data_IF_528517402422
#
_entry.id   IF_528517402422
#
_cell.length_a   1.000
_cell.length_b   1.000
_cell.length_c   1.000
_cell.angle_alpha   90.00
_cell.angle_beta   90.00
_cell.angle_gamma   90.00
#
_symmetry.space_group_name_H-M   'P 1'
#
loop_
_entity.id
_entity.type
_entity.pdbx_description
1 polymer ?
#
# COMPACT_ATOMS: atom_id res chain seq x y z
N UNK A 1 -10.10 43.68 21.73
CA UNK A 1 -9.54 43.50 20.74
C UNK A 1 -8.47 42.81 20.51
N UNK A 2 -7.87 42.23 21.97
CA UNK A 2 -6.90 41.17 21.46
C UNK A 2 -7.69 39.78 21.81
N UNK A 3 -8.89 39.93 22.31
CA UNK A 3 -9.43 38.25 22.46
C UNK A 3 -10.39 37.49 21.07
N UNK A 4 -10.22 38.79 20.16
CA UNK A 4 -10.80 38.32 19.31
C UNK A 4 -9.75 37.40 17.93
N UNK A 5 -8.81 38.42 17.91
CA UNK A 5 -7.43 37.93 17.13
C UNK A 5 -6.92 36.37 17.46
N UNK A 6 -7.14 36.10 18.61
CA UNK A 6 -6.82 34.89 19.61
C UNK A 6 -7.61 33.83 18.77
N UNK A 7 -9.01 33.71 18.88
CA UNK A 7 -9.89 32.86 18.92
C UNK A 7 -9.89 32.41 17.23
N UNK A 8 -9.64 33.49 16.45
CA UNK A 8 -9.46 33.64 15.01
C UNK A 8 -8.43 33.16 14.43
N UNK A 9 -6.91 32.99 15.10
CA UNK A 9 -6.17 32.28 14.93
C UNK A 9 -6.08 30.47 15.17
N UNK A 10 -6.68 30.51 16.33
CA UNK A 10 -7.17 28.98 16.81
C UNK A 10 -8.07 28.53 16.06
N UNK A 11 -9.03 29.07 15.33
CA UNK A 11 -9.59 28.28 14.28
C UNK A 11 -9.35 27.89 12.78
N UNK A 12 -7.68 29.11 12.76
CA UNK A 12 -7.59 28.78 11.15
C UNK A 12 -6.24 27.78 11.47
N UNK A 13 -5.49 27.56 12.45
CA UNK A 13 -4.99 26.30 13.57
C UNK A 13 -5.34 24.64 13.18
N UNK A 14 -6.97 24.96 13.77
CA UNK A 14 -7.44 23.65 13.91
C UNK A 14 -8.12 23.62 12.06
N UNK A 15 -8.63 24.52 11.32
CA UNK A 15 -9.25 24.02 9.91
C UNK A 15 -7.95 23.49 9.25
N UNK A 16 -6.65 23.68 9.60
CA UNK A 16 -5.13 23.66 8.68
C UNK A 16 -5.19 21.58 9.11
N UNK A 17 -5.48 21.61 10.68
CA UNK A 17 -5.04 20.06 11.38
C UNK A 17 -6.47 19.33 10.60
N UNK A 18 -7.28 19.68 10.47
CA UNK A 18 -8.82 18.91 10.31
C UNK A 18 -8.18 18.26 8.63
N UNK A 19 -8.45 19.33 7.59
CA UNK A 19 -7.79 19.18 6.05
C UNK A 19 -6.72 17.87 5.53
N UNK A 20 -6.08 17.70 6.20
CA UNK A 20 -4.64 16.74 5.99
C UNK A 20 -5.40 15.34 6.23
N UNK A 21 -5.51 15.25 7.54
CA UNK A 21 -5.94 14.21 7.77
C UNK A 21 -7.54 13.80 6.65
N UNK A 22 -8.64 14.51 6.60
CA UNK A 22 -9.32 14.15 5.44
C UNK A 22 -8.37 14.08 3.87
N UNK A 23 -7.54 14.63 3.58
CA UNK A 23 -6.93 14.63 2.60
C UNK A 23 -6.34 13.47 2.32
N UNK A 24 -5.48 12.55 3.16
CA UNK A 24 -4.74 11.80 2.84
C UNK A 24 -5.71 10.13 3.04
N UNK A 25 -6.88 10.37 4.16
CA UNK A 25 -7.80 9.33 3.84
C UNK A 25 -8.53 9.44 2.53
N UNK A 26 -8.90 10.20 1.85
CA UNK A 26 -9.54 10.01 0.61
C UNK A 26 -8.78 9.49 -0.56
N UNK A 27 -7.66 10.04 -1.16
CA UNK A 27 -6.42 9.12 -1.81
C UNK A 27 -6.22 8.07 -1.52
N UNK A 28 -6.15 7.94 -0.33
CA UNK A 28 -5.63 6.34 0.52
C UNK A 28 -7.08 5.73 0.38
N UNK A 29 -8.16 6.30 0.55
CA UNK A 29 -9.70 5.84 -0.07
C UNK A 29 -9.41 5.46 -1.74
N UNK A 30 -9.13 6.21 -2.33
CA UNK A 30 -9.15 5.97 -4.08
C UNK A 30 -7.96 4.42 -4.48
N UNK A 31 -6.92 4.85 -3.81
CA UNK A 31 -5.86 4.14 -4.25
C UNK A 31 -6.25 2.54 -3.89
N UNK A 32 -6.95 2.43 -2.95
CA UNK A 32 -7.18 1.19 -2.52
C UNK A 32 -8.62 0.34 -3.62
N UNK A 33 -9.32 1.55 -3.79
CA UNK A 33 -10.32 0.70 -4.93
C UNK A 33 -10.07 0.50 -6.10
N UNK A 34 -8.71 0.86 -6.38
CA UNK A 34 -8.12 0.59 -7.57
C UNK A 34 -6.96 -0.98 -7.35
N UNK A 35 -6.41 -0.68 -6.13
CA UNK A 35 -5.63 -2.12 -5.79
C UNK A 35 -6.58 -3.32 -5.38
N UNK A 36 -8.01 -2.53 -4.99
CA UNK A 36 -8.95 -3.76 -5.01
C UNK A 36 -9.63 -4.41 -6.16
N UNK A 37 -9.25 -3.50 -6.88
CA UNK A 37 -10.37 -3.66 -8.02
C UNK A 37 -9.24 -4.65 -9.27
N UNK A 38 -8.23 -4.23 -9.50
CA UNK A 38 -7.18 -4.99 -9.92
C UNK A 38 -6.60 -6.37 -9.44
N UNK A 39 -6.13 -6.02 -8.10
CA UNK A 39 -6.35 -7.82 -7.36
C UNK A 39 -7.38 -8.64 -7.86
N UNK A 40 -8.74 -8.01 -7.74
CA UNK A 40 -9.92 -8.95 -8.04
C UNK A 40 -10.35 -9.46 -9.50
N UNK A 41 -9.46 -8.39 -10.63
CA UNK A 41 -9.76 -8.87 -11.90
C UNK A 41 -7.92 -9.73 -12.53
N UNK A 42 -7.05 -9.17 -11.27
CA UNK A 42 -6.10 -10.05 -11.72
C UNK A 42 -5.15 -9.45 -12.49
N UNK A 43 -5.45 -7.95 -12.78
CA UNK A 43 -4.76 -6.81 -13.88
C UNK A 43 -3.90 -6.07 -12.90
N UNK A 44 -2.29 -6.95 -13.55
CA UNK A 44 -1.18 -6.27 -13.15
C UNK A 44 -1.09 -5.31 -13.97
N UNK A 45 -1.13 -4.85 -15.47
CA UNK A 45 -0.76 -3.46 -15.98
C UNK A 45 -1.33 -1.85 -14.87
N UNK A 46 -2.85 -2.27 -14.43
CA UNK A 46 -3.15 -1.41 -13.56
C UNK A 46 -2.31 -1.02 -12.35
N UNK A 47 -1.90 -2.23 -12.05
CA UNK A 47 -0.57 -2.10 -10.55
C UNK A 47 0.21 -1.58 -11.25
N UNK A 48 0.86 -1.84 -12.18
CA UNK A 48 1.73 -1.36 -12.73
C UNK A 48 1.38 0.37 -12.65
N UNK A 49 0.98 0.70 -13.55
CA UNK A 49 0.36 1.69 -13.77
C UNK A 49 0.93 2.83 -12.53
N UNK A 50 -0.03 2.27 -12.01
CA UNK A 50 -0.63 2.94 -10.18
C UNK A 50 1.09 3.35 -9.43
N UNK A 51 2.39 2.58 -9.93
CA UNK A 51 3.30 2.74 -9.09
C UNK A 51 4.48 3.70 -9.69
N UNK A 52 5.67 4.41 -8.66
CA UNK A 52 6.17 5.54 -9.62
C UNK A 52 7.44 4.74 -9.97
N UNK A 53 8.31 4.59 -11.01
CA UNK A 53 9.58 4.35 -11.72
C UNK A 53 10.78 3.75 -10.96
N UNK A 54 10.60 4.40 -9.57
CA UNK A 54 11.70 4.31 -8.70
C UNK A 54 11.09 3.43 -7.30
N UNK A 55 9.79 2.79 -7.32
CA UNK A 55 9.49 2.36 -6.19
C UNK A 55 10.13 0.94 -5.61
N UNK A 56 10.19 0.82 -4.72
CA UNK A 56 10.61 0.04 -3.98
C UNK A 56 9.26 -1.12 -3.26
N UNK A 57 9.79 -1.98 -2.87
CA UNK A 57 8.96 -3.21 -2.31
C UNK A 57 9.80 -3.85 -1.48
N UNK A 58 9.05 -4.32 -0.03
CA UNK A 58 9.55 -5.44 0.52
C UNK A 58 8.16 -6.33 1.23
N UNK A 59 7.61 -7.49 0.45
CA UNK A 59 6.40 -8.28 1.04
C UNK A 59 7.06 -9.43 1.45
N UNK A 60 6.40 -10.21 2.43
CA UNK A 60 6.91 -11.30 3.60
C UNK A 60 7.89 -11.84 3.18
N UNK A 61 9.21 -10.98 2.97
CA UNK A 61 10.32 -11.04 3.13
C UNK A 61 11.00 -11.15 1.66
N UNK A 62 10.42 -11.02 0.32
CA UNK A 62 10.79 -10.44 -0.63
C UNK A 62 11.58 -9.04 -0.73
N UNK A 63 12.32 -8.61 -0.81
CA UNK A 63 12.61 -7.45 -1.62
C UNK A 63 13.37 -7.25 -3.26
N UNK A 64 12.37 -5.89 -3.59
CA UNK A 64 12.07 -5.41 -4.84
C UNK A 64 12.14 -4.15 -5.16
N UNK A 65 12.00 -4.07 -6.56
CA UNK A 65 11.90 -2.59 -7.15
C UNK A 65 10.90 -2.73 -8.14
N UNK A 66 10.56 -1.39 -9.17
CA UNK A 66 9.76 -1.44 -9.82
C UNK A 66 9.62 -2.02 -11.02
N UNK A 67 11.20 -2.83 -11.65
CA UNK A 67 11.63 -3.92 -12.47
C UNK A 67 11.15 -4.92 -12.61
N UNK A 68 11.45 -5.31 -11.27
CA UNK A 68 11.11 -7.08 -10.50
C UNK A 68 9.45 -6.84 -10.30
N UNK A 69 9.05 -5.81 -10.43
CA UNK A 69 7.11 -5.56 -9.10
C UNK A 69 5.90 -6.75 -10.40
N UNK A 70 6.05 -6.63 -11.95
CA UNK A 70 5.15 -7.09 -12.64
C UNK A 70 5.52 -8.81 -12.40
N UNK A 71 6.74 -9.38 -12.46
CA UNK A 71 6.52 -10.00 -12.47
C UNK A 71 6.51 -11.01 -11.12
N UNK A 72 6.71 -10.22 -10.14
CA UNK A 72 6.48 -10.56 -8.84
C UNK A 72 4.92 -10.83 -8.73
N UNK A 73 4.20 -9.61 -9.17
CA UNK A 73 2.53 -9.69 -9.06
C UNK A 73 2.02 -10.26 -9.82
N UNK A 74 2.49 -10.85 -11.15
CA UNK A 74 2.20 -12.16 -12.02
C UNK A 74 2.04 -12.96 -10.92
N UNK A 75 2.98 -13.41 -10.23
CA UNK A 75 3.33 -15.07 -9.64
C UNK A 75 2.24 -14.91 -8.99
N UNK A 76 2.14 -13.84 -7.71
CA UNK A 76 1.07 -13.84 -6.69
C UNK A 76 -0.01 -13.92 -6.97
N UNK A 77 -0.70 -13.43 -8.05
CA UNK A 77 -1.80 -12.57 -8.73
C UNK A 77 -2.34 -14.13 -9.29
N UNK A 78 -1.35 -15.06 -10.25
CA UNK A 78 -1.26 -16.79 -10.38
C UNK A 78 -2.16 -17.65 -9.51
N UNK A 79 -1.39 -17.39 -8.38
CA UNK A 79 -1.12 -18.82 -7.29
C UNK A 79 -2.50 -18.27 -6.24
N UNK A 80 -2.61 -16.55 -6.13
CA UNK A 80 -4.17 -16.43 -5.61
C UNK A 80 -5.61 -16.91 -5.24
N UNK A 81 -6.06 -17.81 -4.68
CA UNK A 81 -7.65 -17.70 -5.09
C UNK A 81 -8.31 -16.49 -4.41
N UNK A 82 -8.13 -16.38 -3.12
CA UNK A 82 -8.59 -15.24 -2.68
C UNK A 82 -8.04 -14.33 -2.14
N UNK A 83 -8.38 -13.52 -2.18
CA UNK A 83 -7.77 -11.87 -1.36
C UNK A 83 -8.59 -11.43 -0.53
N UNK A 84 -8.67 -10.77 0.74
CA UNK A 84 -10.12 -9.87 1.52
C UNK A 84 -9.20 -8.77 1.94
N UNK A 85 -9.22 -7.34 2.37
CA UNK A 85 -8.31 -6.11 2.23
C UNK A 85 -9.68 -5.15 2.81
N UNK A 86 -8.69 -5.24 4.45
CA UNK A 86 -9.65 -4.00 5.45
C UNK A 86 -8.76 -2.86 5.46
N UNK A 87 -8.97 -1.87 4.95
CA UNK A 87 -8.05 -0.60 5.28
C UNK A 87 -8.37 -0.16 6.89
N UNK A 88 -7.26 0.12 7.68
CA UNK A 88 -7.68 0.95 8.44
C UNK A 88 -8.02 2.44 8.59
N UNK A 89 -9.06 2.79 8.55
CA UNK A 89 -9.71 3.82 8.04
C UNK A 89 -9.19 5.64 8.58
N UNK A 90 -8.94 5.44 10.03
CA UNK A 90 -8.38 6.74 10.59
C UNK A 90 -6.86 6.49 10.60
N UNK A 91 -5.78 6.01 9.57
CA UNK A 91 -4.55 6.03 10.01
C UNK A 91 -3.52 5.93 8.63
N UNK A 92 -4.15 6.76 7.94
CA UNK A 92 -3.76 7.33 6.36
C UNK A 92 -3.13 8.85 7.05
N UNK A 93 -2.30 9.26 6.85
CA UNK A 93 -1.25 10.66 7.36
C UNK A 93 -0.38 11.17 6.02
N UNK A 94 -0.40 12.36 6.03
CA UNK A 94 -0.04 13.08 5.19
C UNK A 94 1.42 13.28 5.22
N UNK A 95 2.82 13.12 4.40
CA UNK A 95 4.13 13.45 5.11
C UNK A 95 4.62 14.39 4.23
N UNK A 96 5.32 15.50 4.42
CA UNK A 96 5.87 16.67 3.52
C UNK A 96 7.33 16.74 3.94
N UNK A 97 8.19 15.75 2.71
CA UNK A 97 9.40 15.73 2.59
C UNK A 97 10.17 16.41 1.60
N UNK A 98 11.16 17.25 1.53
CA UNK A 98 12.01 17.37 0.34
C UNK A 98 11.26 18.89 -0.17
N UNK A 99 9.56 19.53 -0.22
CA UNK A 99 8.75 20.06 -1.00
C UNK A 99 8.02 18.29 -1.62
N UNK A 100 8.09 17.90 -1.53
CA UNK A 100 7.10 16.94 -1.42
C UNK A 100 6.03 16.12 -1.04
N UNK A 101 4.87 15.95 -1.36
CA UNK A 101 4.26 15.21 -0.62
C UNK A 101 3.85 14.03 -0.87
N UNK A 102 3.79 12.90 0.45
CA UNK A 102 3.45 11.80 0.59
C UNK A 102 2.81 11.58 0.97
N UNK A 103 1.29 10.33 0.79
CA UNK A 103 0.37 9.77 1.67
C UNK A 103 1.48 8.47 2.44
N UNK A 104 1.22 7.95 3.95
CA UNK A 104 1.54 6.91 3.96
C UNK A 104 0.11 6.31 4.29
N UNK A 105 -0.80 4.83 4.72
CA UNK A 105 -1.26 4.26 4.89
C UNK A 105 -1.09 2.64 4.96
N UNK A 106 -1.78 2.10 5.70
CA UNK A 106 -1.61 0.65 6.15
C UNK A 106 -3.25 0.34 5.25
N UNK A 107 -3.32 -1.21 5.62
CA UNK A 107 -4.26 -2.31 5.41
C UNK A 107 -4.05 -3.85 6.30
N UNK A 108 -4.87 -4.05 6.49
CA UNK A 108 -4.78 -5.61 6.33
C UNK A 108 -5.18 -6.30 5.04
N UNK A 109 -4.59 -7.50 4.76
CA UNK A 109 -4.90 -8.43 3.98
C UNK A 109 -4.72 -9.65 4.06
N UNK A 110 -6.04 -10.92 3.95
CA UNK A 110 -5.86 -12.02 4.17
C UNK A 110 -5.85 -12.68 2.67
N UNK A 111 -5.06 -13.57 2.75
CA UNK A 111 -4.72 -13.96 1.32
C UNK A 111 -4.74 -16.04 1.44
N UNK A 112 -5.61 -16.49 0.63
CA UNK A 112 -5.67 -17.86 0.63
C UNK A 112 -4.66 -18.18 -0.95
N UNK A 113 -3.94 -19.17 -0.90
CA UNK A 113 -3.25 -19.08 -2.02
C UNK A 113 -3.85 -20.71 -2.39
N UNK A 114 -3.57 -21.27 -3.49
CA UNK A 114 -3.18 -22.93 -4.52
C UNK A 114 -3.38 -24.02 -3.55
N UNK A 115 -2.43 -23.73 -2.64
CA UNK A 115 -1.63 -24.62 -1.67
C UNK A 115 -2.51 -24.49 -0.63
N UNK A 116 -3.50 -23.87 -0.62
CA UNK A 116 -4.54 -23.46 0.73
C UNK A 116 -4.18 -22.83 1.98
N UNK A 117 -2.70 -22.72 1.85
CA UNK A 117 -2.15 -21.78 2.67
C UNK A 117 -2.50 -20.79 2.92
N UNK A 118 -2.62 -20.16 4.28
CA UNK A 118 -3.34 -18.66 4.51
C UNK A 118 -2.60 -17.61 5.03
N UNK A 119 -2.20 -16.58 4.21
CA UNK A 119 -1.31 -15.35 5.03
C UNK A 119 -2.26 -14.41 5.43
N UNK A 120 -2.12 -14.01 6.35
CA UNK A 120 -2.21 -12.61 6.86
C UNK A 120 -1.37 -11.66 7.03
N UNK A 121 -1.30 -10.45 6.21
CA UNK A 121 -0.24 -9.29 5.59
C UNK A 121 -1.06 -8.13 6.51
N UNK A 122 0.04 -7.61 7.28
CA UNK A 122 0.02 -5.66 7.57
C UNK A 122 0.49 -5.44 6.48
N UNK A 123 -0.06 -4.65 5.29
CA UNK A 123 0.52 -4.25 4.37
C UNK A 123 1.01 -2.23 4.87
N UNK A 124 1.52 -1.80 4.54
CA UNK A 124 2.20 -0.32 4.67
C UNK A 124 2.26 0.30 3.18
N UNK A 125 1.37 1.19 2.81
CA UNK A 125 2.39 1.86 1.24
C UNK A 125 2.54 3.54 1.52
N UNK A 126 3.45 3.94 0.69
CA UNK A 126 3.59 5.41 0.85
C UNK A 126 3.61 5.83 -0.77
N UNK A 127 2.84 6.45 -1.05
CA UNK A 127 2.44 7.20 -2.26
C UNK A 127 3.10 8.70 -2.42
N UNK A 128 3.58 8.82 -3.64
CA UNK A 128 3.87 10.09 -3.81
C UNK A 128 3.21 10.86 -4.61
N UNK A 129 3.01 12.30 -4.06
CA UNK A 129 2.04 13.22 -5.39
C UNK A 129 2.77 13.00 -6.76
N UNK A 130 2.36 12.97 -7.98
CA UNK A 130 2.96 13.32 -9.03
C UNK A 130 3.17 15.13 -9.02
N UNK A 131 4.44 15.50 -9.58
CA UNK A 131 4.70 16.86 -9.98
C UNK A 131 3.82 17.37 -10.75
N UNK A 132 3.28 16.45 -12.41
CA UNK A 132 2.38 17.45 -13.13
C UNK A 132 1.26 16.93 -12.76
N UNK A 133 0.51 16.58 -12.03
CA UNK A 133 -0.74 15.80 -11.83
C UNK A 133 -0.88 16.10 -10.29
N UNK A 134 -1.32 17.09 -9.62
CA UNK A 134 -1.20 17.05 -7.96
C UNK A 134 -2.52 16.45 -7.20
N UNK A 135 -3.22 15.97 -8.60
CA UNK A 135 -4.57 15.34 -7.99
C UNK A 135 -4.39 13.96 -7.80
N UNK A 136 -2.74 13.05 -8.28
CA UNK A 136 -2.46 12.07 -8.88
C UNK A 136 -1.53 11.84 -8.22
N UNK A 137 -1.42 9.97 -7.73
CA UNK A 137 -0.91 9.60 -6.27
C UNK A 137 -0.22 8.38 -7.08
N UNK A 138 1.31 7.90 -7.16
CA UNK A 138 2.05 6.74 -7.68
C UNK A 138 2.68 6.41 -6.18
N UNK A 139 2.55 4.92 -6.07
CA UNK A 139 2.87 3.88 -5.30
C UNK A 139 4.73 4.28 -5.11
N UNK A 140 4.97 4.93 -4.05
CA UNK A 140 6.62 5.13 -4.44
C UNK A 140 7.21 3.69 -3.50
N UNK A 141 6.32 3.22 -1.89
CA UNK A 141 6.80 2.21 -1.58
C UNK A 141 5.71 1.29 -0.78
N UNK A 142 5.91 -0.05 -0.65
CA UNK A 142 5.04 -1.26 -0.36
C UNK A 142 5.90 -1.75 0.55
N UNK A 143 5.23 -1.83 2.16
CA UNK A 143 5.58 -2.89 2.96
C UNK A 143 4.46 -3.46 3.32
N UNK A 144 5.00 -4.96 3.19
CA UNK A 144 4.17 -5.78 3.83
C UNK A 144 5.05 -7.12 5.05
N UNK A 145 3.87 -7.11 6.33
CA UNK A 145 4.37 -7.88 7.34
C UNK A 145 3.74 -9.19 7.24
N UNK A 146 3.85 -10.42 6.88
CA UNK A 146 3.12 -11.59 6.49
C UNK A 146 3.62 -12.72 7.82
N UNK A 147 1.99 -12.74 8.17
CA UNK A 147 1.82 -14.04 9.07
C UNK A 147 1.26 -14.98 8.53
N UNK A 148 2.08 -16.29 8.30
CA UNK A 148 1.61 -17.60 7.56
C UNK A 148 0.53 -18.02 9.01
N UNK A 149 -0.62 -18.55 8.93
CA UNK A 149 -1.65 -18.77 9.87
C UNK A 149 -2.05 -20.59 9.65
N UNK A 150 -1.67 -20.78 8.14
CA UNK A 150 -1.78 -22.49 8.86
C UNK A 150 -0.70 -23.20 6.74
N UNK A 151 0.51 -23.48 7.57
CA UNK A 151 1.43 -24.20 6.56
C UNK A 151 0.97 -25.72 6.75
N UNK A 152 0.15 -26.29 5.93
CA UNK A 152 0.62 -27.73 5.40
C UNK A 152 2.07 -28.05 4.85
N UNK A 153 2.74 -26.97 4.00
CA UNK A 153 3.55 -27.20 3.48
C UNK A 153 4.52 -25.73 3.41
N UNK A 154 5.76 -25.69 2.50
CA UNK A 154 6.79 -24.68 3.01
C UNK A 154 6.78 -23.79 1.97
N UNK A 155 6.18 -22.62 2.20
CA UNK A 155 5.55 -21.19 1.53
C UNK A 155 6.88 -21.07 0.83
N UNK A 156 7.98 -21.05 1.34
CA UNK A 156 9.10 -20.85 0.61
C UNK A 156 8.89 -20.75 -0.91
N UNK A 157 8.39 -21.60 -1.61
CA UNK A 157 8.61 -21.93 -2.92
C UNK A 157 7.63 -20.79 -3.99
N UNK A 158 6.80 -20.12 -3.17
CA UNK A 158 5.44 -18.85 -3.47
C UNK A 158 5.98 -18.01 -3.25
N UNK A 159 7.24 -17.23 -2.75
CA UNK A 159 8.08 -16.30 -2.69
C UNK A 159 9.33 -16.26 -3.21
N UNK A 160 9.79 -17.08 -4.11
CA UNK A 160 11.51 -17.17 -4.40
C UNK A 160 11.04 -17.86 -6.01
N UNK A 161 12.37 -16.89 -6.45
CA UNK A 161 12.68 -16.85 -7.89
C UNK A 161 13.45 -18.41 -7.51
N UNK A 162 13.55 -19.17 -7.09
CA UNK A 162 14.86 -19.82 -6.42
C UNK A 162 14.41 -21.11 -6.14
N UNK A 163 14.95 -22.06 -6.67
CA UNK A 163 15.21 -23.60 -6.13
C UNK A 163 15.80 -23.39 -4.39
N UNK A 164 15.20 -23.38 -3.82
CA UNK A 164 15.94 -23.47 -2.33
C UNK A 164 16.09 -24.63 -1.97
N UNK A 165 16.83 -25.84 -1.72
CA UNK A 165 16.98 -26.62 -0.87
C UNK A 165 16.96 -26.82 0.22
N UNK A 166 16.57 -27.45 1.09
CA UNK A 166 16.21 -28.44 2.45
C UNK A 166 17.81 -27.89 2.61
N UNK A 167 17.76 -26.90 4.32
CA UNK A 167 18.50 -27.39 4.57
C UNK A 167 17.74 -27.99 6.51
#
# INVERSE_FOLDING_TARGET
MRLLLQISLLAFVAYQACNATSFAHLHASRMMKIIKAAIKTRDVTTLMFITHKNMTYSMCGFVGDHDNFQSFMENQLENMITAKTHLFGDEAQTIEENGRIFIKFSFTMETTYRDRDRIDGLVTIIAIQDEQNPNHFEIMNIHEKCRILNSRHRLYRLFTYTDLYDY
#
